data_IF_569869845447
#
_entry.id   IF_569869845447
#
_cell.length_a   1.000
_cell.length_b   1.000
_cell.length_c   1.000
_cell.angle_alpha   90.00
_cell.angle_beta   90.00
_cell.angle_gamma   90.00
#
_symmetry.space_group_name_H-M   'P 1'
#
loop_
_entity.id
_entity.type
_entity.pdbx_description
1 polymer ?
#
# COMPACT_ATOMS: atom_id res chain seq x y z
N UNK A 1 -5.00 2.07 -4.61
CA UNK A 1 -3.10 1.60 -5.11
C UNK A 1 -2.44 2.37 -4.24
N UNK A 2 -2.34 3.15 -3.89
CA UNK A 2 -1.32 3.80 -2.52
C UNK A 2 -1.47 2.01 -1.17
N UNK A 3 -2.45 2.55 -0.82
CA UNK A 3 -2.42 0.92 0.31
C UNK A 3 -2.15 0.14 -0.10
N UNK A 4 -2.36 -0.74 -1.76
CA UNK A 4 -1.53 -1.73 -1.96
C UNK A 4 0.05 -1.61 -1.89
N UNK A 5 0.45 -0.67 -2.25
CA UNK A 5 1.64 -0.42 -2.20
C UNK A 5 2.00 -0.75 -0.99
N UNK A 6 1.75 0.64 0.38
CA UNK A 6 2.64 -0.08 1.31
C UNK A 6 2.04 -0.90 2.00
N UNK A 7 1.10 -2.12 1.88
CA UNK A 7 0.76 -3.15 2.48
C UNK A 7 1.90 -4.27 1.73
N UNK A 8 2.68 -4.30 0.82
CA UNK A 8 3.31 -4.72 -0.45
C UNK A 8 4.91 -4.66 0.22
N UNK A 9 5.56 -3.27 1.23
CA UNK A 9 6.42 -3.07 1.09
C UNK A 9 6.40 -3.75 2.50
N UNK A 10 5.49 -3.30 3.64
CA UNK A 10 5.55 -3.86 4.87
C UNK A 10 5.48 -5.53 4.71
N UNK A 11 5.06 -5.73 3.73
CA UNK A 11 4.57 -7.49 4.30
C UNK A 11 5.50 -8.09 3.37
N UNK A 12 6.68 -7.26 2.26
CA UNK A 12 7.72 -7.67 1.42
C UNK A 12 6.94 -8.83 0.53
N UNK A 13 5.61 -8.37 -0.14
CA UNK A 13 4.98 -9.14 -1.38
C UNK A 13 5.50 -8.99 -2.49
N UNK A 14 5.00 -9.44 -3.56
CA UNK A 14 4.91 -9.19 -4.97
C UNK A 14 3.65 -8.75 -5.54
N UNK A 15 3.32 -8.36 -6.37
CA UNK A 15 2.52 -7.54 -7.07
C UNK A 15 1.04 -8.43 -6.63
N UNK A 16 1.23 -9.86 -7.54
CA UNK A 16 0.52 -10.67 -7.56
C UNK A 16 -0.23 -11.12 -5.93
N UNK A 17 1.01 -11.25 -5.48
CA UNK A 17 0.72 -11.85 -3.81
C UNK A 17 -0.34 -10.45 -3.11
N UNK A 18 0.03 -9.41 -3.28
CA UNK A 18 -0.68 -8.10 -2.59
C UNK A 18 -1.89 -8.27 -2.92
N UNK A 19 -2.24 -8.11 -4.94
CA UNK A 19 -3.70 -8.11 -4.81
C UNK A 19 -4.26 -9.44 -4.69
N UNK A 20 -3.64 -10.16 -4.64
CA UNK A 20 -4.74 -11.73 -4.50
C UNK A 20 -5.01 -11.88 -3.17
N UNK A 21 -3.98 -11.40 -1.76
CA UNK A 21 -4.24 -10.81 0.04
C UNK A 21 -5.40 -10.56 -0.25
N UNK A 22 -5.25 -8.80 -1.08
CA UNK A 22 -6.61 -8.16 -0.88
C UNK A 22 -8.23 -8.66 -0.85
N UNK A 23 -7.97 -9.88 -2.08
CA UNK A 23 -9.28 -10.08 -2.20
C UNK A 23 -9.54 -11.43 -1.10
N UNK A 24 -8.89 -12.05 -0.41
CA UNK A 24 -8.64 -12.72 0.82
C UNK A 24 -8.84 -12.60 2.03
N UNK A 25 -8.09 -11.04 2.37
CA UNK A 25 -7.61 -10.79 3.79
C UNK A 25 -9.21 -9.63 4.22
N UNK A 26 -10.18 -9.27 4.46
CA UNK A 26 -10.90 -8.69 4.99
C UNK A 26 -9.65 -7.68 6.06
N UNK A 27 -8.75 -7.52 6.37
CA UNK A 27 -8.00 -6.46 7.30
C UNK A 27 -7.10 -5.61 5.85
N UNK A 28 -6.79 -6.34 4.64
CA UNK A 28 -6.07 -5.35 3.43
C UNK A 28 -6.93 -3.95 3.11
N UNK A 29 -8.16 -4.72 2.58
CA UNK A 29 -9.10 -3.81 2.18
C UNK A 29 -9.53 -3.36 3.14
N UNK A 30 -9.65 -2.96 4.15
CA UNK A 30 -10.22 -1.71 5.47
C UNK A 30 -8.85 -1.07 5.33
N UNK A 31 -7.54 -1.88 5.91
CA UNK A 31 -6.64 -0.82 5.45
C UNK A 31 -6.63 -0.08 4.17
N UNK A 32 -6.84 -0.18 3.13
CA UNK A 32 -6.80 0.26 1.94
C UNK A 32 -8.19 1.25 1.76
N UNK A 33 -9.19 1.28 2.85
CA UNK A 33 -10.38 2.26 2.81
C UNK A 33 -11.60 1.46 2.83
N UNK A 34 -11.66 -0.02 2.20
CA UNK A 34 -12.84 -0.28 2.16
C UNK A 34 -13.61 -0.64 3.25
N UNK A 35 -14.96 -0.35 3.57
CA UNK A 35 -15.67 -0.07 4.78
C UNK A 35 -16.54 -1.71 4.81
N UNK A 36 -16.77 -2.61 3.24
CA UNK A 36 -17.30 -3.73 3.16
C UNK A 36 -16.09 -4.73 2.59
N UNK A 37 -16.50 -5.82 2.66
CA UNK A 37 -15.74 -7.00 2.45
C UNK A 37 -16.30 -6.75 0.54
N UNK A 38 -15.33 -7.07 0.28
CA UNK A 38 -15.35 -7.61 -1.66
C UNK A 38 -14.44 -8.54 -1.99
N UNK A 39 -15.13 -9.31 -2.73
CA UNK A 39 -14.45 -10.81 -2.93
C UNK A 39 -13.78 -10.63 -4.03
N UNK A 40 -13.40 -9.19 -4.99
CA UNK A 40 -12.78 -9.15 -6.27
C UNK A 40 -11.38 -8.78 -6.41
N UNK A 41 -10.52 -9.28 -7.17
CA UNK A 41 -9.49 -8.06 -7.13
C UNK A 41 -9.45 -6.99 -7.50
N UNK A 42 -8.70 -6.02 -6.71
CA UNK A 42 -8.83 -4.54 -6.73
C UNK A 42 -8.53 -3.63 -7.94
N UNK A 43 -7.44 -4.83 -8.43
CA UNK A 43 -6.60 -4.09 -10.13
C UNK A 43 -5.62 -5.06 -10.36
N UNK A 44 -5.26 -5.13 -11.72
CA UNK A 44 -4.42 -6.12 -12.00
C UNK A 44 -3.01 -5.98 -11.49
N UNK A 45 -2.51 -6.80 -11.38
CA UNK A 45 -1.07 -6.48 -10.78
C UNK A 45 -0.03 -5.48 -11.52
N UNK A 46 -0.59 -5.78 -12.77
CA UNK A 46 0.39 -4.83 -14.02
C UNK A 46 0.22 -3.51 -13.61
N UNK A 47 -0.96 -2.97 -13.08
CA UNK A 47 -1.18 -1.94 -12.50
C UNK A 47 -0.47 -1.13 -11.59
N UNK A 48 -0.23 -1.77 -11.13
CA UNK A 48 0.95 -1.45 -9.65
C UNK A 48 2.18 -0.83 -9.89
N UNK A 49 3.00 -1.87 -11.22
CA UNK A 49 3.94 -1.32 -12.01
C UNK A 49 3.79 -0.30 -12.68
N UNK A 50 3.02 -0.26 -13.63
CA UNK A 50 2.55 1.33 -14.04
C UNK A 50 2.37 2.60 -13.22
N UNK A 51 1.86 2.36 -12.07
CA UNK A 51 1.43 2.92 -10.89
C UNK A 51 2.87 3.56 -10.14
N UNK A 52 3.56 2.60 -9.83
CA UNK A 52 5.39 2.84 -9.97
C UNK A 52 5.63 3.70 -10.87
N UNK A 53 5.96 3.25 -11.87
CA UNK A 53 6.33 4.37 -13.03
C UNK A 53 6.02 5.59 -12.98
N UNK A 54 5.07 6.13 -12.83
CA UNK A 54 3.72 6.97 -13.04
C UNK A 54 4.52 7.94 -11.97
N UNK A 55 4.43 7.64 -10.82
CA UNK A 55 4.98 8.59 -9.43
C UNK A 55 6.33 8.47 -9.63
N UNK A 56 7.26 7.40 -9.91
CA UNK A 56 8.70 7.76 -9.72
C UNK A 56 8.69 7.80 -8.11
N UNK A 57 10.37 7.58 -8.02
CA UNK A 57 10.95 7.70 -6.45
C UNK A 57 10.34 8.92 -5.64
N UNK A 58 10.21 9.96 -6.55
CA UNK A 58 10.00 11.43 -5.58
C UNK A 58 8.30 11.12 -5.34
N UNK A 59 7.34 10.44 -6.28
CA UNK A 59 5.79 10.50 -5.07
C UNK A 59 5.78 9.51 -4.36
N UNK A 60 6.94 8.09 -4.72
CA UNK A 60 6.98 7.15 -3.33
C UNK A 60 7.31 7.59 -2.27
N UNK A 61 8.29 8.88 -2.33
CA UNK A 61 9.29 8.95 -1.00
C UNK A 61 7.90 10.17 -0.47
N UNK A 62 6.71 10.73 -1.23
CA UNK A 62 5.79 11.58 -0.82
C UNK A 62 4.60 11.04 0.01
N UNK A 63 4.34 9.77 -0.72
CA UNK A 63 3.61 8.92 -0.05
C UNK A 63 4.41 7.85 1.51
N UNK A 64 5.56 7.98 1.35
CA UNK A 64 6.01 7.57 2.89
C UNK A 64 6.30 8.45 4.04
N UNK A 65 6.78 10.08 3.21
CA UNK A 65 6.27 10.99 4.31
C UNK A 65 5.23 11.62 4.80
N UNK A 66 4.23 10.94 3.77
CA UNK A 66 2.63 11.38 4.30
C UNK A 66 2.68 9.84 5.60
N UNK A 67 2.73 8.81 4.99
CA UNK A 67 2.60 7.68 5.96
C UNK A 67 2.77 8.03 7.64
N UNK A 68 4.47 8.56 7.48
CA UNK A 68 5.20 8.41 8.72
C UNK A 68 4.67 9.93 9.60
N UNK A 69 3.83 10.85 8.48
CA UNK A 69 3.57 12.00 9.33
C UNK A 69 2.10 11.91 10.19
N UNK A 70 1.83 10.82 9.73
CA UNK A 70 0.40 10.89 10.53
C UNK A 70 0.43 9.93 11.64
N UNK A 71 1.76 9.32 12.04
CA UNK A 71 2.10 8.83 13.39
C UNK A 71 2.47 9.72 14.18
N UNK A 72 3.05 11.29 13.81
CA UNK A 72 3.42 12.17 14.60
C UNK A 72 4.68 12.17 15.21
N UNK A 73 5.46 12.46 16.44
CA UNK A 73 6.55 12.19 16.76
C UNK A 73 6.90 10.87 17.29
N UNK A 74 6.49 9.88 17.29
CA UNK A 74 6.60 8.26 17.54
C UNK A 74 7.10 7.78 16.53
N UNK A 75 6.81 8.51 15.57
CA UNK A 75 7.38 7.91 14.21
C UNK A 75 9.07 8.38 13.45
N UNK A 76 9.17 9.61 14.06
CA UNK A 76 10.36 10.19 14.02
C UNK A 76 11.40 9.93 15.22
N UNK A 77 11.06 9.50 16.09
CA UNK A 77 12.17 8.65 16.90
C UNK A 77 12.47 7.23 16.57
N UNK A 78 12.30 6.11 15.55
CA UNK A 78 12.30 5.17 15.35
C UNK A 78 13.49 5.02 14.24
N UNK A 79 13.54 6.41 13.87
CA UNK A 79 14.55 6.45 12.18
C UNK A 79 15.77 7.11 12.78
N UNK A 80 16.22 6.86 14.38
CA UNK A 80 17.67 6.69 14.52
C UNK A 80 18.54 5.49 15.45
#
# INVERSE_FOLDING_TARGET
MVGLLLLKQLENLSDERVVLQFKRNPYYQYFCGYSNYMPGMPCNATELVHFRKRIGVKGFNLIFKMSVALHGKQAQSLAY
#
